data_IF_516876164514
#
_entry.id   IF_516876164514
#
_cell.length_a   1.000
_cell.length_b   1.000
_cell.length_c   1.000
_cell.angle_alpha   90.00
_cell.angle_beta   90.00
_cell.angle_gamma   90.00
#
_symmetry.space_group_name_H-M   'P 1'
#
loop_
_entity.id
_entity.type
_entity.pdbx_description
1 polymer ?
#
# COMPACT_ATOMS: atom_id res chain seq x y z
N UNK A 1 -11.17 3.14 -19.17
CA UNK A 1 -10.17 2.79 -18.48
C UNK A 1 -10.22 4.43 -17.48
N UNK A 2 -10.38 3.59 -16.06
CA UNK A 2 -10.56 4.34 -15.05
C UNK A 2 -9.19 5.41 -14.79
N UNK A 3 -9.43 6.47 -14.91
CA UNK A 3 -8.71 7.88 -14.61
C UNK A 3 -6.92 7.43 -14.53
N UNK A 4 -6.31 7.53 -15.96
CA UNK A 4 -4.74 7.52 -16.18
C UNK A 4 -4.13 7.95 -14.89
N UNK A 5 -4.16 9.52 -14.68
CA UNK A 5 -3.97 10.09 -13.39
C UNK A 5 -3.85 9.76 -12.06
N UNK A 6 -4.71 9.94 -11.74
CA UNK A 6 -5.05 8.38 -10.30
C UNK A 6 -4.20 7.21 -10.18
N UNK A 7 -4.11 6.72 -11.74
CA UNK A 7 -3.13 5.42 -11.31
C UNK A 7 -1.41 5.73 -11.45
N UNK A 8 -1.34 6.96 -12.10
CA UNK A 8 0.06 7.77 -11.98
C UNK A 8 0.41 7.92 -10.45
N UNK A 9 -0.72 9.01 -9.80
CA UNK A 9 -0.73 9.68 -8.39
C UNK A 9 -0.14 8.37 -7.25
N UNK A 10 -1.37 7.53 -7.42
CA UNK A 10 -0.89 6.20 -7.06
C UNK A 10 0.85 5.24 -7.12
N UNK A 11 0.67 5.19 -8.04
CA UNK A 11 2.31 4.78 -8.29
C UNK A 11 3.32 5.31 -7.49
N UNK A 12 3.34 7.42 -7.91
CA UNK A 12 4.21 7.76 -7.39
C UNK A 12 4.34 7.59 -5.86
N UNK A 13 3.35 7.75 -4.66
CA UNK A 13 3.44 7.64 -3.55
C UNK A 13 3.71 6.20 -3.45
N UNK A 14 3.49 5.03 -3.82
CA UNK A 14 3.72 3.84 -4.02
C UNK A 14 5.48 3.58 -4.15
N UNK A 15 5.88 4.11 -5.17
CA UNK A 15 7.42 4.25 -5.12
C UNK A 15 8.12 5.15 -4.17
N UNK A 16 7.46 6.05 -3.53
CA UNK A 16 8.22 7.19 -2.41
C UNK A 16 8.00 6.38 -1.27
N UNK A 17 6.85 5.51 -0.91
CA UNK A 17 7.01 4.74 0.19
C UNK A 17 8.36 3.71 0.26
N UNK A 18 8.36 2.68 -1.29
CA UNK A 18 9.59 1.16 -1.45
C UNK A 18 10.60 2.48 -1.29
N UNK A 19 10.96 3.50 -1.49
CA UNK A 19 12.27 3.82 -1.92
C UNK A 19 12.59 4.28 -0.61
N UNK A 20 11.94 4.50 0.64
CA UNK A 20 12.06 5.35 1.84
C UNK A 20 12.08 3.91 2.74
N UNK A 21 11.43 3.38 2.53
CA UNK A 21 11.61 1.93 3.35
C UNK A 21 12.17 0.72 3.14
N UNK A 22 12.52 0.51 2.06
CA UNK A 22 13.47 -0.52 1.25
C UNK A 22 12.63 -1.70 1.39
N UNK A 23 11.46 -1.78 1.56
CA UNK A 23 10.26 -3.13 1.87
C UNK A 23 9.36 -2.59 1.39
N UNK A 24 9.01 -3.37 0.11
CA UNK A 24 7.94 -3.23 -1.04
C UNK A 24 6.79 -3.77 -0.17
N UNK A 25 6.53 -4.53 0.44
CA UNK A 25 5.77 -5.09 1.65
C UNK A 25 4.95 -4.17 2.33
N UNK A 26 6.11 -3.02 3.47
CA UNK A 26 5.55 -2.58 4.08
C UNK A 26 5.04 -1.21 3.68
N UNK A 27 5.83 -0.25 2.59
CA UNK A 27 5.34 0.65 1.77
C UNK A 27 3.89 0.30 1.16
N UNK A 28 3.58 -0.84 1.17
CA UNK A 28 2.12 -0.89 0.23
C UNK A 28 1.34 -1.48 1.06
N UNK A 29 1.32 -2.06 2.81
CA UNK A 29 0.34 -1.83 3.82
C UNK A 29 0.39 -0.61 4.06
N UNK A 30 1.55 0.30 4.52
CA UNK A 30 1.24 1.95 5.07
C UNK A 30 0.23 2.58 4.21
N UNK A 31 1.02 2.58 3.06
CA UNK A 31 0.00 3.21 1.97
C UNK A 31 -1.38 2.95 2.46
N UNK A 32 -2.14 1.82 2.13
CA UNK A 32 -3.60 1.26 2.09
C UNK A 32 -4.25 1.34 3.50
N UNK A 33 -3.25 1.42 4.16
CA UNK A 33 -3.89 2.16 5.45
C UNK A 33 -3.84 3.60 5.70
N UNK A 34 -2.95 4.02 5.33
CA UNK A 34 -2.76 5.34 5.12
C UNK A 34 -4.01 6.09 4.23
N UNK A 35 -3.96 5.36 2.85
CA UNK A 35 -5.54 5.78 1.91
C UNK A 35 -7.16 5.64 2.84
N UNK A 36 -7.01 4.70 3.81
CA UNK A 36 -7.92 4.39 4.52
C UNK A 36 -8.66 5.50 5.36
N UNK A 37 -7.60 5.90 6.17
CA UNK A 37 -7.38 6.62 7.43
C UNK A 37 -7.56 8.06 7.10
N UNK A 38 -6.90 8.57 5.98
CA UNK A 38 -7.39 9.35 5.09
C UNK A 38 -8.75 9.62 4.57
N UNK A 39 -9.86 8.76 4.06
CA UNK A 39 -10.71 8.59 3.59
C UNK A 39 -11.88 8.88 4.98
N UNK A 40 -11.38 8.60 6.27
CA UNK A 40 -12.64 9.23 7.08
C UNK A 40 -12.22 10.29 7.44
N UNK A 41 -10.37 10.92 7.31
CA UNK A 41 -10.64 12.46 7.92
C UNK A 41 -10.98 13.44 6.86
N UNK A 42 -10.97 12.93 5.71
CA UNK A 42 -11.89 14.36 3.86
C UNK A 42 -13.03 14.13 3.89
N UNK A 43 -13.69 15.24 4.21
CA UNK A 43 -15.42 15.60 4.08
C UNK A 43 -15.64 14.65 2.35
N UNK A 44 -15.11 14.39 1.74
CA UNK A 44 -15.49 13.50 0.19
C UNK A 44 -14.90 14.35 -0.61
N UNK A 45 -14.09 15.95 -0.29
CA UNK A 45 -13.66 16.46 -1.26
C UNK A 45 -12.73 15.67 -2.33
N UNK A 46 -12.40 14.93 -2.47
CA UNK A 46 -11.66 13.80 -3.13
C UNK A 46 -12.27 12.61 -3.76
N UNK A 47 -13.65 12.64 -3.25
CA UNK A 47 -14.34 11.87 -3.59
C UNK A 47 -14.94 11.06 -4.89
N UNK A 48 -14.70 10.96 -6.44
CA UNK A 48 -15.24 10.88 -7.34
C UNK A 48 -16.93 11.20 -7.16
N UNK A 49 -17.18 12.22 -8.35
CA UNK A 49 -18.42 12.96 -8.44
C UNK A 49 -19.80 11.71 -8.75
N UNK A 50 -20.58 11.53 -7.70
CA UNK A 50 -21.66 10.80 -7.87
C UNK A 50 -21.61 9.14 -6.99
N UNK A 51 -20.23 9.38 -6.52
CA UNK A 51 -19.45 8.19 -5.49
C UNK A 51 -20.11 8.65 -3.83
N UNK A 52 -21.40 8.24 -3.73
CA UNK A 52 -21.30 8.05 -1.95
C UNK A 52 -20.27 7.89 -0.90
N UNK A 53 -19.78 9.06 -0.61
CA UNK A 53 -18.52 9.25 0.42
C UNK A 53 -18.43 7.52 1.05
N UNK A 54 -19.45 7.10 1.88
CA UNK A 54 -19.67 5.64 2.98
C UNK A 54 -19.67 4.65 2.16
N UNK A 55 -19.84 4.56 0.44
CA UNK A 55 -19.62 3.42 -0.07
C UNK A 55 -17.87 3.24 -0.74
N UNK A 56 -17.16 4.26 -0.70
CA UNK A 56 -15.59 4.45 -0.48
C UNK A 56 -14.73 4.30 0.82
N UNK A 57 -15.64 4.42 1.90
CA UNK A 57 -15.12 4.58 3.00
C UNK A 57 -14.86 2.93 3.27
N UNK A 58 -16.06 2.10 3.04
CA UNK A 58 -16.61 0.64 3.44
C UNK A 58 -15.75 0.20 2.23
N UNK A 59 -15.56 0.41 0.76
CA UNK A 59 -14.09 -0.38 -0.33
C UNK A 59 -13.06 -0.42 0.28
N UNK A 60 -12.55 1.04 1.06
CA UNK A 60 -11.59 1.13 1.24
C UNK A 60 -10.70 0.19 2.77
N UNK A 61 -11.96 0.16 3.90
CA UNK A 61 -11.67 -1.01 5.18
C UNK A 61 -11.59 -2.63 4.52
N UNK A 62 -12.50 -2.88 3.29
CA UNK A 62 -12.74 -4.07 2.70
C UNK A 62 -11.29 -4.51 1.88
N UNK A 63 -10.58 -3.14 1.52
CA UNK A 63 -9.40 -3.59 0.21
C UNK A 63 -8.21 -3.53 1.70
N UNK A 64 -8.14 -2.87 2.49
CA UNK A 64 -6.99 -2.58 3.59
C UNK A 64 -6.73 -4.13 4.04
N UNK A 65 -8.30 -4.67 4.26
CA UNK A 65 -8.15 -5.96 5.29
C UNK A 65 -7.75 -6.77 4.31
N UNK A 66 -8.03 -7.10 3.01
CA UNK A 66 -7.43 -8.27 1.72
C UNK A 66 -6.16 -7.99 1.57
N UNK A 67 -5.33 -6.64 1.08
CA UNK A 67 -4.45 -6.38 0.87
C UNK A 67 -3.33 -6.66 2.44
N UNK A 68 -3.88 -6.10 3.54
CA UNK A 68 -2.95 -6.52 4.83
C UNK A 68 -3.03 -8.55 5.05
N UNK A 69 -4.26 -8.75 5.23
CA UNK A 69 -4.08 -10.39 5.25
C UNK A 69 -3.63 -11.04 3.93
N UNK A 70 -2.92 -10.74 2.79
CA UNK A 70 -2.48 -11.19 1.34
C UNK A 70 -0.75 -11.10 2.06
N UNK A 71 -0.66 -10.09 2.85
CA UNK A 71 0.89 -9.91 3.28
C UNK A 71 1.24 -10.39 4.42
N UNK A 72 0.17 -11.43 4.99
CA UNK A 72 0.49 -11.83 6.25
C UNK A 72 2.04 -12.23 5.74
N UNK A 73 2.20 -13.37 5.36
CA UNK A 73 3.84 -13.64 5.17
C UNK A 73 5.15 -12.89 5.23
N UNK A 74 4.61 -11.93 4.67
CA UNK A 74 5.46 -10.85 4.43
C UNK A 74 6.06 -10.07 5.84
N UNK A 75 4.93 -9.88 6.82
CA UNK A 75 4.39 -9.15 8.27
C UNK A 75 5.32 -10.32 8.63
N UNK A 76 5.05 -11.57 8.78
CA UNK A 76 5.74 -12.33 9.83
C UNK A 76 7.59 -12.34 9.39
N UNK A 77 7.84 -12.39 8.21
CA UNK A 77 8.95 -11.86 7.95
C UNK A 77 10.08 -10.40 7.96
N UNK A 78 8.87 -9.96 7.99
CA UNK A 78 9.57 -8.53 8.75
C UNK A 78 9.45 -8.36 10.10
N UNK A 79 8.82 -9.25 11.14
CA UNK A 79 8.84 -9.51 12.32
C UNK A 79 10.01 -10.11 13.00
N UNK A 80 10.60 -11.11 11.99
CA UNK A 80 11.60 -11.92 12.09
C UNK A 80 13.22 -11.64 11.38
N UNK A 81 12.82 -10.16 11.08
CA UNK A 81 13.81 -9.43 10.31
C UNK A 81 14.15 -9.87 9.00
N UNK A 82 13.64 -10.92 8.39
CA UNK A 82 14.26 -12.15 6.98
C UNK A 82 13.71 -11.51 5.80
N UNK A 83 12.52 -10.26 6.14
CA UNK A 83 12.20 -10.73 4.40
C UNK A 83 13.03 -9.42 4.00
N UNK A 84 13.02 -9.83 2.56
CA UNK A 84 14.48 -9.02 1.77
C UNK A 84 14.07 -7.45 1.10
N UNK A 85 15.31 -7.04 1.91
CA UNK A 85 15.21 -5.18 1.63
C UNK A 85 14.97 -5.61 -0.59
N UNK A 86 14.53 -4.58 -1.07
CA UNK A 86 14.77 -4.57 -2.36
C UNK A 86 16.01 -4.18 -2.53
N UNK A 87 16.31 -4.71 -2.87
CA UNK A 87 17.91 -4.05 -3.79
C UNK A 87 19.17 -4.82 -3.21
N UNK A 88 18.51 -5.98 -2.31
CA UNK A 88 19.64 -6.61 -1.47
C UNK A 88 19.90 -7.59 -2.91
N UNK A 89 21.07 -7.83 -3.17
CA UNK A 89 21.74 -8.32 -4.06
C UNK A 89 21.59 -9.77 -3.30
N UNK A 90 21.24 -10.87 -3.88
CA UNK A 90 21.66 -12.06 -3.22
C UNK A 90 23.51 -12.19 -3.61
N UNK A 91 23.95 -12.67 -1.82
CA UNK A 91 25.33 -13.25 -2.06
C UNK A 91 24.95 -14.55 -2.87
N UNK A 92 25.14 -14.69 -4.01
CA UNK A 92 25.66 -15.89 -4.36
C UNK A 92 26.85 -16.73 -3.87
N UNK A 93 26.06 -17.31 -2.84
CA UNK A 93 27.54 -18.07 -2.42
C UNK A 93 28.46 -18.99 -2.84
N UNK A 94 29.31 -18.76 -3.57
CA UNK A 94 29.98 -19.62 -4.42
C UNK A 94 30.79 -20.39 -3.58
N UNK A 95 30.43 -21.77 -3.12
CA UNK A 95 30.74 -22.86 -2.79
C UNK A 95 30.02 -24.23 -2.99
#
# INVERSE_FOLDING_TARGET
ALYPVAGLASLAVWLIAVAITRYVSLGSILLCISFCLSSFITDGSYALKGVEIWSLRIMAVIVTIIVTYKHKGNIQRLIKGEERKFGKREDIKSK
#
